data_IF_461129701199
#
_entry.id   IF_461129701199
#
_cell.length_a   1.000
_cell.length_b   1.000
_cell.length_c   1.000
_cell.angle_alpha   90.00
_cell.angle_beta   90.00
_cell.angle_gamma   90.00
#
_symmetry.space_group_name_H-M   'P 1'
#
loop_
_entity.id
_entity.type
_entity.pdbx_description
1 polymer ?
#
# COMPACT_ATOMS: atom_id res chain seq x y z
N UNK A 1 22.03 24.38 -19.51
CA UNK A 1 20.79 24.34 -19.34
C UNK A 1 21.35 24.65 -17.56
N UNK A 2 20.31 25.35 -16.95
CA UNK A 2 20.17 25.20 -15.42
C UNK A 2 18.96 24.08 -15.25
N UNK A 3 19.14 22.91 -14.41
CA UNK A 3 18.41 22.40 -13.42
C UNK A 3 16.98 23.11 -13.28
N UNK A 4 16.05 22.65 -13.25
CA UNK A 4 14.74 23.48 -12.51
C UNK A 4 14.45 22.72 -11.52
N UNK A 5 14.10 24.44 -10.54
CA UNK A 5 13.94 23.89 -9.02
C UNK A 5 13.38 22.95 -8.95
N UNK A 6 13.56 22.25 -7.58
CA UNK A 6 12.45 21.05 -6.79
C UNK A 6 11.53 21.51 -5.71
N UNK A 7 10.03 21.14 -6.46
CA UNK A 7 9.13 21.43 -5.48
C UNK A 7 8.89 20.61 -4.30
N UNK A 8 8.33 21.29 -3.41
CA UNK A 8 7.80 20.81 -1.78
C UNK A 8 7.33 19.33 -2.15
N UNK A 9 6.52 19.20 -2.97
CA UNK A 9 5.79 17.90 -2.97
C UNK A 9 6.44 16.81 -3.75
N UNK A 10 7.71 17.25 -4.59
CA UNK A 10 8.53 16.24 -5.12
C UNK A 10 8.99 15.14 -4.81
N UNK A 11 9.06 14.26 -4.40
CA UNK A 11 9.85 12.85 -3.36
C UNK A 11 10.97 12.66 -4.30
N UNK A 12 12.10 11.91 -3.73
CA UNK A 12 13.56 11.99 -4.68
C UNK A 12 13.31 10.59 -5.42
N UNK A 13 13.52 10.55 -6.57
CA UNK A 13 13.98 9.28 -7.25
C UNK A 13 13.77 8.14 -6.44
N UNK A 14 13.54 7.14 -6.61
CA UNK A 14 13.57 5.65 -6.56
C UNK A 14 13.44 5.05 -8.20
N UNK A 15 14.37 4.08 -8.27
CA UNK A 15 14.21 3.07 -9.17
C UNK A 15 13.05 2.17 -8.99
N UNK A 16 12.70 1.30 -10.27
CA UNK A 16 11.40 0.30 -10.08
C UNK A 16 11.93 -0.61 -9.17
N UNK A 17 11.55 -1.06 -8.00
CA UNK A 17 11.80 -2.33 -7.15
C UNK A 17 11.08 -3.48 -7.60
N UNK A 18 10.23 -3.74 -8.71
CA UNK A 18 9.56 -4.94 -8.73
C UNK A 18 11.02 -5.97 -8.87
N UNK A 19 10.10 -7.42 -8.52
CA UNK A 19 10.76 -8.61 -8.95
C UNK A 19 11.85 -8.26 -7.60
N UNK A 20 12.23 -7.21 -6.28
CA UNK A 20 13.04 -7.51 -5.29
C UNK A 20 12.36 -7.58 -4.03
N UNK A 21 13.25 -8.13 -2.91
CA UNK A 21 12.74 -8.09 -1.82
C UNK A 21 11.75 -6.23 -0.84
N UNK A 22 12.83 -5.27 -1.93
CA UNK A 22 11.99 -4.17 -1.37
C UNK A 22 10.38 -3.76 -2.17
N UNK A 23 10.24 -4.09 -3.45
CA UNK A 23 8.72 -4.25 -3.97
C UNK A 23 7.81 -3.84 -2.72
N UNK A 24 6.71 -2.53 -3.54
CA UNK A 24 6.43 -2.17 -2.93
C UNK A 24 4.75 -3.64 -2.79
N UNK A 25 4.34 -3.92 -1.27
CA UNK A 25 3.23 -4.64 -1.22
C UNK A 25 1.68 -3.97 -1.01
N UNK A 26 0.94 -4.29 -1.60
CA UNK A 26 -0.64 -3.67 -1.66
C UNK A 26 -1.06 -4.49 -0.08
N UNK A 27 -1.91 -3.39 0.95
CA UNK A 27 -2.86 -4.35 2.20
C UNK A 27 -3.19 -5.74 1.52
N UNK A 28 -3.41 -6.61 2.26
CA UNK A 28 -3.68 -7.53 2.37
C UNK A 28 -2.80 -8.60 1.52
N UNK A 29 -1.45 -8.47 0.84
CA UNK A 29 -0.64 -9.08 0.46
C UNK A 29 0.19 -9.50 1.24
N UNK A 30 0.31 -11.46 1.02
CA UNK A 30 0.64 -12.43 2.24
C UNK A 30 2.40 -11.71 2.80
N UNK A 31 3.37 -11.52 1.48
CA UNK A 31 4.71 -10.97 2.14
C UNK A 31 4.40 -9.75 2.94
N UNK A 32 3.35 -9.31 2.90
CA UNK A 32 3.34 -8.26 3.92
C UNK A 32 2.31 -8.17 5.25
N UNK A 33 2.30 -9.53 5.34
CA UNK A 33 1.46 -9.47 6.54
C UNK A 33 -0.29 -9.85 6.52
N UNK A 34 -0.38 -9.95 5.31
CA UNK A 34 -1.70 -10.39 4.82
C UNK A 34 -3.16 -9.97 5.03
N UNK A 35 -3.00 -8.99 6.19
CA UNK A 35 -4.17 -8.01 6.88
C UNK A 35 -4.67 -7.44 5.66
N UNK A 36 -6.15 -7.72 5.46
CA UNK A 36 -6.89 -6.68 4.45
C UNK A 36 -7.55 -5.65 5.19
N UNK A 37 -7.89 -4.68 4.34
CA UNK A 37 -8.38 -3.18 4.66
C UNK A 37 -9.56 -3.91 5.11
N UNK A 38 -10.24 -3.76 6.54
CA UNK A 38 -11.97 -3.50 7.17
C UNK A 38 -12.40 -3.25 5.62
N UNK A 39 -13.99 -4.30 5.54
CA UNK A 39 -14.63 -3.67 4.91
C UNK A 39 -15.46 -2.62 5.32
N UNK A 40 -16.25 -1.67 4.39
CA UNK A 40 -16.81 -0.81 4.40
C UNK A 40 -18.19 -0.70 4.53
N UNK A 41 -18.60 -2.28 4.97
CA UNK A 41 -19.72 -2.17 4.37
C UNK A 41 -20.52 -2.46 5.96
N UNK A 42 -21.74 -2.31 6.28
CA UNK A 42 -22.70 -1.77 7.10
C UNK A 42 -23.32 -3.62 7.70
N UNK A 43 -22.51 -4.30 6.58
CA UNK A 43 -23.35 -5.92 6.82
C UNK A 43 -21.90 -6.22 8.31
N UNK A 44 -23.41 -6.65 8.92
CA UNK A 44 -22.48 -8.01 10.52
C UNK A 44 -22.75 -9.41 10.01
N UNK A 45 -22.36 -10.34 10.05
CA UNK A 45 -22.33 -11.64 9.73
C UNK A 45 -23.24 -12.05 10.93
N UNK A 46 -24.22 -12.90 10.54
CA UNK A 46 -24.96 -13.23 11.78
C UNK A 46 -24.35 -14.22 12.13
N UNK A 47 -24.23 -14.67 13.75
CA UNK A 47 -23.79 -15.31 14.55
C UNK A 47 -24.62 -16.69 15.32
N UNK A 48 -24.78 -17.74 15.20
CA UNK A 48 -25.61 -18.54 15.78
C UNK A 48 -25.83 -18.58 17.26
N UNK A 49 -24.57 -18.36 18.14
CA UNK A 49 -24.45 -18.84 19.11
C UNK A 49 -24.28 -17.38 20.03
N UNK A 50 -25.71 -16.47 20.36
CA UNK A 50 -25.65 -15.83 21.35
C UNK A 50 -26.31 -15.92 22.09
#
# INVERSE_FOLDING_TARGET
MRPLPRRRFEKPYVPNLSGTPQAWLRPGHLLRGGRRQRATGDYEPWRPEE
#
